data_IF_531770062066
#
_entry.id   IF_531770062066
#
_cell.length_a   1.000
_cell.length_b   1.000
_cell.length_c   1.000
_cell.angle_alpha   90.00
_cell.angle_beta   90.00
_cell.angle_gamma   90.00
#
_symmetry.space_group_name_H-M   'P 1'
#
loop_
_entity.id
_entity.type
_entity.pdbx_description
1 polymer ?
#
# COMPACT_ATOMS: atom_id res chain seq x y z
N UNK A 1 55.93 71.29 4.63
CA UNK A 1 55.25 72.53 5.99
C UNK A 1 53.80 72.49 5.09
N UNK A 2 53.03 71.49 5.78
CA UNK A 2 51.00 71.99 5.26
C UNK A 2 51.23 71.83 3.90
N UNK A 3 49.74 70.66 3.41
CA UNK A 3 48.59 70.64 3.77
C UNK A 3 47.88 69.72 3.23
N UNK A 4 47.29 68.79 3.37
CA UNK A 4 46.07 68.19 2.69
C UNK A 4 45.62 66.85 2.77
N UNK A 5 44.66 66.19 2.95
CA UNK A 5 44.12 64.81 3.31
C UNK A 5 43.11 64.80 1.64
N UNK A 6 43.20 63.60 0.99
CA UNK A 6 42.20 63.08 0.50
C UNK A 6 41.99 61.54 0.61
N UNK A 7 40.84 60.89 1.52
CA UNK A 7 40.29 59.46 0.96
C UNK A 7 40.78 58.51 1.02
N UNK A 8 41.11 57.04 1.31
CA UNK A 8 40.44 56.28 1.25
C UNK A 8 39.38 55.99 2.28
N UNK A 9 38.30 55.37 1.98
CA UNK A 9 37.74 54.75 2.94
C UNK A 9 37.96 53.27 2.53
N UNK A 10 37.98 52.65 4.18
CA UNK A 10 38.17 51.05 4.29
C UNK A 10 36.03 50.71 4.13
N UNK A 11 35.56 49.75 3.24
CA UNK A 11 34.53 49.41 3.38
C UNK A 11 34.79 48.27 3.80
N UNK A 12 34.12 48.65 5.23
CA UNK A 12 34.04 47.47 6.69
C UNK A 12 32.75 46.63 5.87
N UNK A 13 33.11 45.27 5.08
CA UNK A 13 32.29 44.21 5.12
C UNK A 13 32.09 43.56 6.34
N UNK A 14 31.14 43.76 6.62
CA UNK A 14 30.47 43.44 7.60
C UNK A 14 29.73 42.21 7.52
N UNK A 15 31.25 41.00 7.59
CA UNK A 15 30.09 39.07 7.36
C UNK A 15 29.16 39.42 8.83
N UNK A 16 28.03 39.41 8.69
CA UNK A 16 26.57 38.97 9.76
C UNK A 16 27.07 37.41 9.33
N UNK A 17 27.75 36.94 10.14
CA UNK A 17 27.15 35.35 9.97
C UNK A 17 26.15 34.92 10.92
N UNK A 18 24.84 35.08 10.01
CA UNK A 18 23.93 34.72 10.48
C UNK A 18 24.04 32.94 11.09
N UNK A 19 24.10 33.00 12.12
CA UNK A 19 23.93 31.79 12.85
C UNK A 19 22.42 31.38 13.00
N UNK A 20 22.69 30.78 11.61
CA UNK A 20 20.93 29.98 11.87
C UNK A 20 21.45 29.24 12.85
N UNK A 21 20.84 29.42 14.16
CA UNK A 21 20.82 28.15 14.88
C UNK A 21 20.22 27.09 14.17
N UNK A 22 20.57 25.95 13.74
CA UNK A 22 20.30 24.58 13.63
C UNK A 22 19.52 24.73 14.35
N UNK A 23 17.71 24.95 14.67
CA UNK A 23 17.23 24.32 15.48
C UNK A 23 17.40 22.73 16.00
N UNK A 24 18.22 22.43 17.02
CA UNK A 24 18.60 21.48 17.46
C UNK A 24 17.51 20.32 17.56
N UNK A 25 17.30 19.24 16.85
CA UNK A 25 16.51 18.26 16.21
C UNK A 25 15.89 18.06 18.37
N UNK A 26 14.30 18.12 18.11
CA UNK A 26 13.74 18.33 19.69
C UNK A 26 12.67 17.26 19.44
N UNK A 27 12.36 16.55 21.14
CA UNK A 27 11.10 15.66 21.26
C UNK A 27 10.26 16.46 21.28
N UNK A 28 9.21 15.74 20.34
CA UNK A 28 7.95 16.70 20.02
C UNK A 28 6.88 15.66 20.51
N UNK A 29 6.50 15.61 22.22
CA UNK A 29 5.24 15.01 22.84
C UNK A 29 3.95 15.13 22.20
N UNK A 30 3.43 14.41 21.69
CA UNK A 30 1.59 14.83 21.17
C UNK A 30 1.04 14.32 22.38
N UNK A 31 0.55 15.33 23.14
CA UNK A 31 -1.18 16.04 24.69
C UNK A 31 -1.79 15.64 24.26
N UNK A 32 -2.45 16.46 22.53
CA UNK A 32 -3.92 16.33 21.98
C UNK A 32 -4.60 17.89 23.15
N UNK A 33 -4.06 18.31 23.72
CA UNK A 33 -4.54 19.45 24.67
C UNK A 33 -5.24 20.33 24.07
N UNK A 34 -5.38 20.46 22.93
CA UNK A 34 -5.70 22.15 22.26
C UNK A 34 -7.16 21.59 21.84
N UNK A 35 -7.51 22.17 20.75
CA UNK A 35 -8.92 22.93 20.51
C UNK A 35 -9.48 21.53 19.53
N UNK A 36 -8.61 21.03 18.84
CA UNK A 36 -8.73 20.25 17.39
C UNK A 36 -7.72 19.06 17.39
N UNK A 37 -7.66 18.06 16.81
CA UNK A 37 -6.58 16.99 16.44
C UNK A 37 -5.25 17.05 15.45
N UNK A 38 -5.07 18.17 15.46
CA UNK A 38 -4.17 18.50 14.00
C UNK A 38 -2.47 18.89 14.46
N UNK A 39 -1.77 18.01 14.18
CA UNK A 39 -0.35 18.16 14.28
C UNK A 39 0.38 19.71 14.04
N UNK A 40 -0.49 20.76 13.05
CA UNK A 40 -0.30 22.08 12.96
C UNK A 40 -0.38 22.84 14.23
N UNK A 41 -1.47 22.38 15.49
CA UNK A 41 -2.19 23.28 16.20
C UNK A 41 -0.80 22.92 17.45
N UNK A 42 -0.27 24.43 17.69
CA UNK A 42 0.87 23.95 18.92
C UNK A 42 0.72 23.55 20.52
N UNK A 43 -0.89 23.73 20.75
CA UNK A 43 -1.46 23.65 22.15
C UNK A 43 -1.56 22.12 21.93
N UNK A 44 -1.28 20.87 20.90
CA UNK A 44 -1.22 19.72 21.20
C UNK A 44 -0.01 18.99 21.01
N UNK A 45 0.99 19.89 21.67
CA UNK A 45 2.13 19.59 21.97
C UNK A 45 2.70 19.87 23.41
N UNK A 46 3.66 19.22 24.00
CA UNK A 46 3.68 19.21 25.65
C UNK A 46 4.26 20.52 25.48
N UNK A 47 5.10 20.92 24.53
CA UNK A 47 6.09 22.30 24.54
C UNK A 47 5.27 23.47 24.01
N UNK A 48 3.81 23.41 23.86
CA UNK A 48 2.72 24.27 22.72
C UNK A 48 3.57 24.98 21.63
N UNK A 49 4.48 24.22 20.66
CA UNK A 49 5.12 24.42 19.42
C UNK A 49 4.88 23.44 18.41
N UNK A 50 4.97 23.37 17.10
CA UNK A 50 4.83 22.65 16.21
C UNK A 50 6.17 22.30 15.98
N UNK A 51 5.82 20.80 15.68
CA UNK A 51 6.89 20.40 15.33
C UNK A 51 7.77 20.98 14.26
N UNK A 52 9.42 20.64 13.88
CA UNK A 52 9.77 21.21 12.89
C UNK A 52 10.79 20.10 12.05
N UNK A 53 11.16 20.28 11.14
CA UNK A 53 12.29 19.40 10.49
C UNK A 53 13.40 18.96 11.32
N UNK A 54 13.51 17.45 11.15
CA UNK A 54 14.23 17.09 12.17
C UNK A 54 13.78 16.60 13.67
N UNK A 55 12.32 17.15 14.11
CA UNK A 55 11.96 16.77 15.31
C UNK A 55 11.65 15.24 15.52
N UNK A 56 12.03 14.35 16.81
CA UNK A 56 11.22 13.42 16.87
C UNK A 56 10.34 13.27 17.50
N UNK A 57 9.12 12.74 16.74
CA UNK A 57 7.46 12.51 17.22
C UNK A 57 7.40 11.73 18.14
N UNK A 58 6.55 11.67 19.17
CA UNK A 58 6.55 10.76 20.44
C UNK A 58 4.98 10.96 20.71
N UNK A 59 4.02 9.81 20.58
CA UNK A 59 2.89 9.59 21.08
C UNK A 59 3.02 8.39 22.01
N UNK A 60 2.40 8.71 23.53
CA UNK A 60 2.96 7.99 24.83
C UNK A 60 1.73 7.56 25.36
N UNK A 61 1.37 6.71 26.53
CA UNK A 61 0.17 6.28 27.34
C UNK A 61 -0.68 7.14 27.81
N UNK A 62 0.32 8.91 27.82
CA UNK A 62 -1.14 9.73 28.42
C UNK A 62 -1.50 10.59 27.60
N UNK A 63 -0.75 10.26 25.97
CA UNK A 63 -1.55 9.86 24.85
C UNK A 63 -2.82 9.30 24.28
N UNK A 64 -3.80 10.47 24.36
CA UNK A 64 -5.09 9.44 23.95
C UNK A 64 -6.19 9.87 23.09
N UNK A 65 -5.91 10.98 22.84
CA UNK A 65 -6.84 11.53 21.43
C UNK A 65 -6.32 11.70 19.93
N UNK A 66 -6.88 11.45 19.12
CA UNK A 66 -6.57 11.06 17.95
C UNK A 66 -5.79 12.17 17.23
N UNK A 67 -5.06 12.19 16.42
CA UNK A 67 -4.05 12.88 15.24
C UNK A 67 -4.39 12.94 14.03
N UNK A 68 -4.84 14.28 13.34
CA UNK A 68 -4.44 14.49 11.96
C UNK A 68 -2.87 14.92 11.84
N UNK A 69 -2.08 13.94 11.19
CA UNK A 69 -0.41 14.48 10.68
C UNK A 69 -0.74 15.45 9.33
N UNK A 70 -0.74 16.87 9.22
CA UNK A 70 -1.12 17.51 8.61
C UNK A 70 0.09 18.18 8.52
N UNK A 71 1.28 18.12 8.63
CA UNK A 71 2.35 18.77 8.51
C UNK A 71 3.43 17.92 7.11
N UNK A 72 3.66 18.77 6.12
CA UNK A 72 4.77 18.68 5.21
C UNK A 72 6.38 19.18 5.93
N UNK A 73 7.04 17.99 6.55
CA UNK A 73 8.20 18.33 7.23
C UNK A 73 8.73 17.20 6.89
N UNK A 74 10.28 16.91 6.97
CA UNK A 74 10.96 15.86 7.13
C UNK A 74 11.04 15.20 8.72
N UNK A 75 10.75 14.36 9.70
CA UNK A 75 10.81 14.42 10.80
C UNK A 75 11.94 12.95 11.02
N UNK A 76 12.90 13.28 12.50
CA UNK A 76 13.63 12.18 12.22
C UNK A 76 13.37 10.96 12.96
N UNK A 77 12.60 10.99 14.24
CA UNK A 77 12.45 9.42 14.35
C UNK A 77 10.62 9.74 14.74
N UNK A 78 10.09 8.21 15.16
CA UNK A 78 8.34 8.14 15.21
C UNK A 78 8.36 7.28 15.78
N UNK A 79 7.95 7.53 17.34
CA UNK A 79 7.56 6.76 18.42
C UNK A 79 6.61 6.57 18.87
N UNK A 80 5.46 5.31 18.98
CA UNK A 80 4.12 4.90 19.39
C UNK A 80 4.05 4.08 20.09
N UNK A 81 4.31 4.23 21.52
CA UNK A 81 4.33 3.59 22.95
C UNK A 81 3.42 3.39 23.92
N UNK A 82 2.20 2.57 23.94
CA UNK A 82 1.54 3.20 24.83
C UNK A 82 0.47 3.90 23.99
N UNK A 83 0.44 4.46 23.35
CA UNK A 83 -0.71 5.52 22.67
C UNK A 83 -1.60 4.26 21.72
N UNK A 84 -3.47 4.67 22.44
CA UNK A 84 -4.06 3.89 21.97
C UNK A 84 -4.83 4.67 20.62
N UNK A 85 -4.59 6.08 20.67
CA UNK A 85 -5.31 6.49 19.83
C UNK A 85 -5.06 6.71 17.78
N UNK A 86 -6.04 7.39 17.36
CA UNK A 86 -6.07 6.94 15.75
C UNK A 86 -4.85 8.00 14.96
N UNK A 87 -3.93 8.49 14.27
CA UNK A 87 -3.23 9.06 13.63
C UNK A 87 -3.41 8.82 12.52
N UNK A 88 -4.69 9.92 11.82
CA UNK A 88 -4.79 9.99 10.62
C UNK A 88 -3.55 10.92 9.44
N UNK A 89 -2.92 10.14 8.71
CA UNK A 89 -1.74 10.68 8.06
C UNK A 89 -2.89 11.33 6.78
N UNK A 90 -2.64 12.79 6.81
CA UNK A 90 -3.08 13.29 5.71
C UNK A 90 -2.90 13.55 4.23
N UNK A 91 -1.80 12.47 3.86
CA UNK A 91 -1.36 12.22 2.52
C UNK A 91 -2.37 11.98 1.22
N UNK A 92 -1.82 12.61 0.08
CA UNK A 92 -2.96 12.32 -1.08
C UNK A 92 -2.01 11.90 -2.45
N UNK A 93 -3.27 11.40 -3.43
CA UNK A 93 -2.75 11.05 -4.37
C UNK A 93 -2.50 12.32 -5.50
N UNK A 94 -3.04 12.99 -5.38
CA UNK A 94 -2.71 14.35 -6.15
C UNK A 94 -1.16 15.15 -6.28
N UNK A 95 -0.78 15.68 -6.88
CA UNK A 95 0.33 15.94 -7.11
C UNK A 95 0.56 18.33 -6.62
N UNK A 96 -0.48 17.93 -6.41
CA UNK A 96 -1.00 19.40 -5.52
C UNK A 96 -1.27 19.46 -3.85
N UNK A 97 -0.44 18.42 -3.31
CA UNK A 97 -0.71 18.20 -1.95
C UNK A 97 0.25 17.55 -1.17
N UNK A 98 -0.23 17.62 0.18
CA UNK A 98 1.48 16.70 0.89
C UNK A 98 1.23 15.28 0.66
N UNK A 99 1.68 14.42 0.10
CA UNK A 99 1.72 13.03 -0.89
C UNK A 99 2.65 11.95 0.16
N UNK A 100 3.48 12.30 0.61
CA UNK A 100 4.31 11.40 1.58
C UNK A 100 5.07 11.99 3.11
N UNK A 101 4.12 11.23 4.12
CA UNK A 101 5.33 11.47 5.53
C UNK A 101 6.66 10.98 5.38
N UNK A 102 7.22 11.69 5.51
CA UNK A 102 9.13 11.28 5.61
C UNK A 102 9.29 11.60 7.11
N UNK A 103 10.00 10.27 7.30
CA UNK A 103 10.70 9.70 8.74
C UNK A 103 12.18 9.64 8.19
N UNK A 104 12.97 9.99 8.56
CA UNK A 104 14.85 10.14 7.99
C UNK A 104 14.98 8.90 9.02
N UNK A 105 15.15 8.69 10.26
CA UNK A 105 15.45 7.66 10.84
C UNK A 105 14.58 6.42 10.93
N UNK A 106 14.26 5.58 12.61
CA UNK A 106 13.39 4.71 12.89
C UNK A 106 11.74 5.45 13.13
N UNK A 107 11.33 4.34 12.77
CA UNK A 107 9.80 4.67 13.40
C UNK A 107 9.04 2.90 13.84
N UNK A 108 8.21 3.50 15.23
CA UNK A 108 8.05 1.99 16.15
C UNK A 108 6.47 2.50 16.19
N UNK A 109 5.75 1.59 15.89
CA UNK A 109 3.98 1.94 16.06
C UNK A 109 3.89 0.44 16.90
N UNK A 110 4.33 0.36 18.03
CA UNK A 110 3.92 -0.55 19.24
C UNK A 110 2.23 -0.51 19.64
N UNK A 111 1.59 0.26 19.10
CA UNK A 111 -0.19 0.30 20.20
C UNK A 111 -0.88 1.46 18.85
N UNK A 112 -1.50 1.51 19.08
CA UNK A 112 -2.72 2.21 17.97
C UNK A 112 -2.79 2.20 16.60
N UNK A 113 -3.22 3.25 15.99
CA UNK A 113 -3.66 2.93 14.85
C UNK A 113 -3.31 4.05 13.70
N UNK A 114 -2.47 4.16 12.93
CA UNK A 114 -2.60 4.77 11.69
C UNK A 114 -3.24 4.19 10.52
N UNK A 115 -3.73 5.43 9.67
CA UNK A 115 -4.70 5.58 8.29
C UNK A 115 -4.38 6.90 8.14
N UNK A 116 -5.33 6.86 6.94
CA UNK A 116 -5.89 8.30 5.61
C UNK A 116 -7.17 8.47 5.74
N UNK A 117 -7.75 9.30 5.34
CA UNK A 117 -9.09 10.03 5.28
C UNK A 117 -9.55 9.18 4.17
N UNK A 118 -10.94 8.33 4.39
CA UNK A 118 -12.10 8.08 3.48
C UNK A 118 -13.08 7.26 4.39
N UNK A 119 -13.87 6.65 3.66
CA UNK A 119 -14.06 6.51 2.32
C UNK A 119 -14.53 7.30 1.43
N UNK A 120 -14.07 7.41 0.29
CA UNK A 120 -14.14 8.50 -1.08
C UNK A 120 -14.75 8.59 -2.30
N UNK A 121 -14.99 9.92 -2.59
CA UNK A 121 -15.57 9.36 -4.22
C UNK A 121 -14.63 9.48 -5.11
N UNK A 122 -13.26 10.31 -5.25
CA UNK A 122 -12.35 10.25 -5.96
C UNK A 122 -10.70 9.76 -5.32
N UNK A 123 -10.07 9.44 -5.75
CA UNK A 123 -9.02 8.54 -5.73
C UNK A 123 -8.26 9.87 -5.14
N UNK A 124 -8.26 10.25 -3.65
CA UNK A 124 -7.51 11.59 -3.59
C UNK A 124 -6.76 11.00 -2.50
N UNK A 125 -7.25 10.25 -1.15
CA UNK A 125 -6.29 10.09 0.15
C UNK A 125 -5.92 8.30 -0.24
N UNK A 126 -4.63 8.71 0.34
CA UNK A 126 -3.49 7.02 0.45
C UNK A 126 -2.73 7.72 1.80
N UNK A 127 -2.23 6.52 2.43
CA UNK A 127 -1.65 6.33 3.53
C UNK A 127 0.18 6.30 2.35
N UNK A 128 0.90 7.24 2.91
CA UNK A 128 2.39 7.24 2.14
C UNK A 128 3.34 7.41 3.08
N UNK A 129 3.93 6.99 3.71
CA UNK A 129 5.08 7.21 4.18
C UNK A 129 6.48 5.92 3.87
N UNK A 130 7.68 7.24 4.24
CA UNK A 130 8.96 6.69 3.67
C UNK A 130 9.98 6.84 5.13
N UNK A 131 10.57 5.52 5.17
CA UNK A 131 11.02 5.44 6.36
C UNK A 131 12.79 5.34 5.97
N UNK A 132 13.49 6.06 6.88
CA UNK A 132 15.35 5.90 6.25
C UNK A 132 15.81 4.86 7.32
N UNK A 133 15.01 4.77 8.24
CA UNK A 133 15.77 3.45 8.52
C UNK A 133 14.69 2.26 9.38
N UNK A 134 14.84 1.47 10.22
CA UNK A 134 13.80 0.39 10.49
C UNK A 134 12.33 1.07 10.84
N UNK A 135 11.65 0.09 10.66
CA UNK A 135 9.78 0.31 11.02
C UNK A 135 9.61 -0.85 11.89
N UNK A 136 9.03 -0.83 12.90
CA UNK A 136 8.49 -1.56 13.94
C UNK A 136 7.30 -1.29 14.06
N UNK A 137 6.50 -2.93 13.83
CA UNK A 137 4.80 -2.56 14.03
C UNK A 137 4.74 -3.49 15.46
N UNK A 138 4.18 -2.89 16.53
CA UNK A 138 4.55 -4.18 17.50
C UNK A 138 3.04 -4.62 17.67
N UNK A 139 2.69 -5.56 18.16
CA UNK A 139 1.36 -6.87 17.91
C UNK A 139 0.20 -5.45 18.69
N UNK A 140 0.09 -4.65 19.20
CA UNK A 140 -1.43 -3.82 19.23
C UNK A 140 -1.02 -2.36 18.23
N UNK A 141 0.24 -3.14 17.61
CA UNK A 141 0.55 -1.35 16.58
C UNK A 141 -0.35 -1.59 14.91
N UNK A 142 -1.65 -1.06 14.92
CA UNK A 142 -2.51 -1.15 13.56
C UNK A 142 -1.47 0.07 11.94
N UNK A 143 -1.65 -0.34 11.18
CA UNK A 143 -1.91 0.33 9.95
C UNK A 143 -2.90 0.00 9.43
N UNK A 144 -4.26 0.67 9.32
CA UNK A 144 -5.03 0.34 9.15
C UNK A 144 -6.21 0.86 8.45
N UNK A 145 -6.37 1.02 7.10
CA UNK A 145 -7.42 1.65 5.83
C UNK A 145 -8.64 0.55 5.34
N UNK A 146 -9.14 0.08 6.40
CA UNK A 146 -10.06 -0.51 5.20
C UNK A 146 -11.27 0.19 5.74
N UNK A 147 -11.64 -0.02 4.53
CA UNK A 147 -13.08 0.61 3.83
C UNK A 147 -12.76 2.29 3.59
N UNK A 148 -11.31 2.69 3.89
CA UNK A 148 -11.26 3.79 3.45
C UNK A 148 -10.93 4.22 1.69
N UNK A 149 -11.18 3.08 0.84
CA UNK A 149 -11.16 3.54 -0.72
C UNK A 149 -12.60 3.88 -1.33
N UNK A 150 -12.77 3.84 -2.50
CA UNK A 150 -14.23 4.33 -3.03
C UNK A 150 -15.51 3.82 -2.13
N UNK A 151 -16.32 5.10 -1.79
CA UNK A 151 -17.27 5.13 -1.50
C UNK A 151 -18.35 4.30 -1.99
N UNK A 152 -19.64 3.66 -1.80
CA UNK A 152 -20.03 2.56 -2.47
C UNK A 152 -21.05 3.15 -3.35
N UNK A 153 -20.66 2.24 -4.84
CA UNK A 153 -21.11 1.82 -6.03
C UNK A 153 -19.66 3.17 -6.84
N UNK A 154 -18.58 3.34 -6.36
CA UNK A 154 -17.74 4.54 -6.64
C UNK A 154 -16.47 3.63 -7.18
N UNK A 155 -15.76 4.50 -7.60
CA UNK A 155 -14.73 4.02 -8.17
C UNK A 155 -14.36 2.59 -9.66
N UNK A 156 -13.42 2.73 -10.58
CA UNK A 156 -13.54 1.86 -12.10
C UNK A 156 -14.19 0.54 -11.97
N UNK A 157 -14.33 -0.04 -10.77
CA UNK A 157 -14.57 -1.65 -10.54
C UNK A 157 -15.99 -1.41 -9.38
N UNK A 158 -16.30 -0.33 -9.42
CA UNK A 158 -17.91 0.16 -8.50
C UNK A 158 -19.25 -0.44 -8.96
N UNK A 159 -19.84 -0.87 -8.50
CA UNK A 159 -21.36 -1.39 -8.87
C UNK A 159 -22.23 -1.17 -7.42
N UNK A 160 -23.29 -1.43 -8.22
CA UNK A 160 -24.42 -1.01 -7.39
C UNK A 160 -25.17 -2.43 -7.23
N UNK A 161 -26.58 -2.09 -6.36
CA UNK A 161 -27.48 -3.27 -5.47
C UNK A 161 -26.94 -4.32 -5.75
N UNK A 162 -26.54 -5.63 -6.37
CA UNK A 162 -26.58 -7.06 -6.03
C UNK A 162 -25.45 -7.28 -6.28
N UNK A 163 -24.49 -6.35 -6.76
CA UNK A 163 -23.26 -6.74 -7.49
C UNK A 163 -22.28 -6.00 -6.50
N UNK A 164 -20.96 -6.86 -6.54
CA UNK A 164 -20.00 -6.93 -5.44
C UNK A 164 -19.02 -6.06 -6.52
N UNK A 165 -18.11 -4.76 -5.73
CA UNK A 165 -16.90 -4.34 -6.14
C UNK A 165 -15.74 -4.71 -6.51
N UNK A 166 -15.00 -4.47 -7.89
CA UNK A 166 -13.73 -5.21 -8.03
C UNK A 166 -12.83 -4.15 -7.97
N UNK A 167 -11.18 -4.52 -7.78
CA UNK A 167 -10.21 -4.49 -7.77
C UNK A 167 -8.88 -5.30 -8.07
N UNK A 168 -8.75 -5.81 -7.53
CA UNK A 168 -7.50 -6.78 -7.58
C UNK A 168 -8.23 -8.64 -7.84
N UNK A 169 -9.50 -8.43 -7.78
CA UNK A 169 -10.08 -9.45 -7.90
C UNK A 169 -11.57 -8.74 -8.62
N UNK A 170 -12.22 -9.97 -9.11
CA UNK A 170 -13.79 -9.43 -9.80
C UNK A 170 -14.69 -9.92 -8.51
N UNK A 171 -15.90 -8.61 -8.22
CA UNK A 171 -16.39 -8.69 -7.27
C UNK A 171 -17.35 -10.28 -7.65
N UNK A 172 -18.70 -10.06 -7.07
CA UNK A 172 -20.11 -10.84 -7.21
C UNK A 172 -20.87 -10.87 -8.59
N UNK A 173 -21.42 -11.38 -9.14
CA UNK A 173 -22.59 -11.00 -10.66
C UNK A 173 -22.04 -9.99 -11.37
N UNK A 174 -23.01 -9.49 -11.61
CA UNK A 174 -22.01 -8.23 -12.78
C UNK A 174 -21.38 -7.13 -12.22
N UNK A 175 -19.91 -7.39 -11.76
CA UNK A 175 -19.05 -6.82 -11.80
C UNK A 175 -18.12 -6.68 -12.83
N UNK A 176 -17.38 -5.46 -12.58
CA UNK A 176 -17.06 -4.65 -13.53
C UNK A 176 -15.15 -5.41 -13.54
N UNK A 177 -13.89 -5.16 -14.33
CA UNK A 177 -13.38 -5.69 -14.44
C UNK A 177 -11.64 -5.32 -13.77
N UNK A 178 -11.35 -6.11 -13.39
CA UNK A 178 -9.88 -5.68 -12.30
C UNK A 178 -9.11 -4.28 -13.40
N UNK A 179 -8.31 -3.50 -12.62
CA UNK A 179 -7.34 -2.51 -12.53
C UNK A 179 -6.31 -2.20 -11.99
N UNK A 180 -5.42 -1.01 -12.45
CA UNK A 180 -4.57 -1.06 -11.54
C UNK A 180 -3.18 -2.37 -11.91
N UNK A 181 -1.97 -2.03 -11.03
CA UNK A 181 -0.87 -2.18 -11.34
C UNK A 181 -0.86 -3.21 -10.33
N UNK A 182 -0.52 -4.45 -10.20
CA UNK A 182 0.80 -5.10 -9.84
C UNK A 182 1.35 -5.35 -8.56
N UNK A 183 2.25 -4.95 -9.55
CA UNK A 183 3.85 -4.62 -9.00
C UNK A 183 3.77 -3.43 -8.16
N UNK A 184 3.35 -2.53 -9.03
CA UNK A 184 3.29 -0.92 -7.73
C UNK A 184 2.13 -0.29 -7.53
N UNK A 185 1.74 -1.17 -6.99
CA UNK A 185 -0.29 -1.39 -6.51
C UNK A 185 -0.14 0.07 -5.74
N UNK A 186 -0.70 1.34 -6.39
CA UNK A 186 -1.24 2.65 -6.02
C UNK A 186 -2.88 3.23 -5.64
N UNK A 187 -3.57 2.23 -6.40
CA UNK A 187 -5.17 2.66 -6.28
C UNK A 187 -6.35 2.00 -5.27
N UNK A 188 -6.92 2.86 -5.11
CA UNK A 188 -8.20 2.63 -3.93
C UNK A 188 -8.88 0.99 -4.45
N UNK A 189 -9.55 0.48 -3.39
CA UNK A 189 -10.12 -0.50 -3.81
C UNK A 189 -11.51 0.29 -4.16
N UNK A 190 -12.72 -0.25 -4.82
CA UNK A 190 -13.98 0.22 -5.97
C UNK A 190 -14.73 0.26 -4.95
N UNK A 191 -16.05 0.50 -4.14
CA UNK A 191 -17.08 0.44 -3.86
C UNK A 191 -18.27 -0.62 -4.61
N UNK A 192 -18.78 -1.29 -3.65
CA UNK A 192 -19.83 -2.41 -4.02
C UNK A 192 -21.56 -1.87 -4.50
N UNK A 193 -21.94 -2.55 -3.78
CA UNK A 193 -23.02 -2.31 -4.22
C UNK A 193 -23.69 -1.79 -2.45
N UNK A 194 -23.15 -2.60 -1.48
CA UNK A 194 -23.63 -1.96 0.29
C UNK A 194 -22.01 -1.89 0.99
N UNK A 195 -20.82 -1.59 0.82
CA UNK A 195 -19.91 -1.24 0.96
C UNK A 195 -18.88 -0.32 0.65
N UNK A 196 -17.94 0.12 0.95
CA UNK A 196 -17.11 0.74 0.69
C UNK A 196 -15.70 -0.02 0.23
N UNK A 197 -14.27 0.06 -0.57
CA UNK A 197 -13.60 -0.66 -0.79
C UNK A 197 -12.63 -0.35 0.10
N UNK A 198 -11.47 -0.87 0.14
CA UNK A 198 -9.74 -0.65 1.33
C UNK A 198 -9.44 0.71 0.74
N UNK A 199 -8.59 0.89 1.50
CA UNK A 199 -7.79 2.40 1.42
C UNK A 199 -6.50 1.99 0.02
N UNK A 200 -5.39 2.64 0.75
CA UNK A 200 -4.00 2.19 0.57
C UNK A 200 -3.27 2.55 1.06
N UNK A 201 -2.50 1.75 0.98
CA UNK A 201 -0.50 1.63 1.72
C UNK A 201 0.40 1.86 0.82
N UNK A 202 1.14 2.63 1.53
CA UNK A 202 2.47 2.71 0.53
C UNK A 202 3.65 3.20 1.46
N UNK A 203 4.36 2.23 1.89
CA UNK A 203 5.76 2.10 2.87
C UNK A 203 6.91 1.82 2.00
N UNK A 204 7.70 2.68 1.74
CA UNK A 204 9.38 2.85 1.61
C UNK A 204 10.28 2.52 2.38
N UNK A 205 10.87 1.82 2.71
CA UNK A 205 11.75 1.19 4.32
C UNK A 205 12.49 1.19 3.65
N UNK A 206 13.64 2.01 4.22
CA UNK A 206 15.13 1.62 3.75
C UNK A 206 15.64 0.42 4.62
N UNK A 207 15.33 0.04 5.78
CA UNK A 207 15.67 -1.41 7.08
C UNK A 207 14.94 -2.14 7.16
N UNK A 208 15.10 -2.79 7.94
CA UNK A 208 14.19 -3.76 8.29
C UNK A 208 13.03 -3.29 8.60
N UNK A 209 12.00 -4.28 7.96
CA UNK A 209 10.66 -4.37 8.92
C UNK A 209 10.32 -5.53 10.15
N UNK A 210 10.28 -4.97 10.87
CA UNK A 210 9.91 -5.98 12.34
C UNK A 210 7.71 -6.09 11.92
N UNK A 211 7.39 -6.84 11.98
CA UNK A 211 5.71 -7.04 11.68
C UNK A 211 5.11 -7.99 12.50
N UNK A 212 4.72 -7.77 13.58
CA UNK A 212 3.96 -8.52 14.52
C UNK A 212 2.23 -7.69 14.89
N UNK A 213 1.83 -6.93 14.27
CA UNK A 213 0.79 -6.26 14.47
C UNK A 213 -0.36 -6.23 13.26
N UNK A 214 -1.08 -5.44 12.55
CA UNK A 214 -2.05 -5.48 11.57
C UNK A 214 -1.76 -4.31 10.48
N UNK A 215 -1.29 -4.78 9.19
CA UNK A 215 -1.33 -4.10 7.90
C UNK A 215 -2.51 -4.29 7.03
N UNK A 216 -3.66 -3.65 7.09
CA UNK A 216 -5.10 -4.11 6.58
C UNK A 216 -5.18 -3.20 5.89
N UNK A 217 -5.81 -2.80 4.37
CA UNK A 217 -6.76 -2.13 3.85
C UNK A 217 -7.89 -3.32 3.30
N UNK A 218 -8.45 -4.04 3.88
CA UNK A 218 -9.33 -4.68 3.70
C UNK A 218 -10.60 -3.79 2.85
N UNK A 219 -11.96 -4.18 2.23
CA UNK A 219 -13.17 -3.70 2.25
C UNK A 219 -13.72 -3.63 3.33
N UNK A 220 -15.34 -2.64 3.29
CA UNK A 220 -15.81 -2.44 4.76
C UNK A 220 -17.46 -2.48 3.48
N UNK A 221 -17.86 -3.40 5.23
CA UNK A 221 -20.00 -3.51 4.97
C UNK A 221 -20.72 -3.10 5.35
N UNK A 222 -21.72 -2.77 5.16
CA UNK A 222 -22.63 -2.10 5.74
C UNK A 222 -23.89 -2.64 4.91
N UNK A 223 -23.66 -3.92 4.51
CA UNK A 223 -24.78 -5.45 3.99
C UNK A 223 -24.27 -5.96 2.72
N UNK A 224 -24.71 -6.69 2.23
CA UNK A 224 -23.91 -7.48 1.27
C UNK A 224 -24.00 -7.49 -0.68
N UNK A 225 -23.57 -7.37 -1.39
CA UNK A 225 -21.91 -7.44 -1.09
C UNK A 225 -21.55 -6.20 -0.98
N UNK A 226 -20.12 -6.06 -0.90
CA UNK A 226 -19.60 -5.52 -0.23
C UNK A 226 -18.11 -4.70 -1.44
N UNK A 227 -17.25 -3.65 -0.49
CA UNK A 227 -16.74 -3.45 -1.86
C UNK A 227 -15.47 -4.38 -1.69
N UNK A 228 -14.49 -3.97 -3.11
CA UNK A 228 -13.48 -4.60 -3.11
C UNK A 228 -11.78 -4.58 -2.12
N UNK A 229 -11.49 -5.13 -1.68
CA UNK A 229 -10.08 -4.90 -1.05
C UNK A 229 -9.17 -3.47 -1.73
N UNK A 230 -7.77 -3.20 -0.73
CA UNK A 230 -7.41 -1.93 -1.41
C UNK A 230 -5.80 -2.19 -1.63
N UNK A 231 -4.86 -1.46 -1.55
CA UNK A 231 -3.57 -1.91 -2.07
C UNK A 231 -2.53 -1.68 -0.61
N UNK A 232 -1.42 -2.58 -0.47
CA UNK A 232 -0.49 -2.55 0.16
C UNK A 232 0.65 -2.33 -1.05
N UNK A 233 1.40 -1.74 -0.36
CA UNK A 233 2.83 -1.64 -1.37
C UNK A 233 3.80 -1.25 -0.39
N UNK A 234 4.68 -2.25 -0.48
CA UNK A 234 5.92 -2.23 0.41
C UNK A 234 7.32 -2.48 0.25
N UNK A 235 8.35 -1.40 0.90
CA UNK A 235 9.62 -1.74 0.10
C UNK A 235 10.65 -1.64 1.34
N UNK A 236 11.41 -2.85 1.72
CA UNK A 236 11.98 -2.89 2.77
C UNK A 236 13.02 -3.64 2.57
N UNK A 237 14.50 -3.57 3.28
CA UNK A 237 15.36 -4.60 3.32
C UNK A 237 14.98 -6.19 3.31
N UNK A 238 14.46 -6.43 4.83
CA UNK A 238 13.95 -7.47 5.27
C UNK A 238 12.87 -7.30 5.64
N UNK A 239 12.00 -8.61 5.64
CA UNK A 239 10.72 -8.66 7.02
C UNK A 239 10.67 -9.54 7.59
N UNK A 240 10.14 -9.08 8.92
CA UNK A 240 9.87 -9.97 10.50
C UNK A 240 8.91 -10.70 11.21
N UNK A 241 8.90 -11.58 11.66
CA UNK A 241 7.68 -11.42 12.35
C UNK A 241 6.37 -11.89 11.74
N UNK A 242 5.45 -12.06 12.90
CA UNK A 242 4.59 -13.05 12.86
C UNK A 242 3.25 -12.10 12.54
N UNK A 243 3.09 -11.10 12.09
CA UNK A 243 2.09 -10.28 11.82
C UNK A 243 0.79 -10.25 10.62
N UNK A 244 0.16 -9.70 10.55
CA UNK A 244 -0.97 -9.76 9.15
C UNK A 244 -1.19 -8.72 8.77
N UNK A 245 -1.38 -9.02 7.43
CA UNK A 245 -0.75 -7.88 5.67
C UNK A 245 -2.01 -8.68 5.17
N UNK A 246 -3.22 -7.66 5.01
CA UNK A 246 -4.45 -8.21 4.59
C UNK A 246 -5.13 -7.04 3.52
N UNK A 247 -5.86 -7.47 2.44
CA UNK A 247 -5.92 -6.78 1.49
C UNK A 247 -7.40 -7.23 1.23
N UNK A 248 -7.87 -7.97 1.80
CA UNK A 248 -9.16 -9.14 1.09
C UNK A 248 -10.20 -8.20 0.76
N UNK A 249 -11.34 -8.65 -0.08
CA UNK A 249 -12.49 -8.39 0.07
C UNK A 249 -13.49 -9.32 0.91
N UNK A 250 -14.21 -8.36 1.45
CA UNK A 250 -15.86 -9.24 2.44
C UNK A 250 -16.48 -9.78 1.75
N UNK A 251 -17.56 -10.12 1.90
CA UNK A 251 -18.59 -11.08 1.23
C UNK A 251 -19.54 -10.17 0.14
N UNK A 252 -18.69 -11.28 -1.32
CA UNK A 252 -19.14 -11.16 -2.39
C UNK A 252 -17.87 -9.91 -3.06
N UNK A 253 -17.22 -9.45 -2.60
CA UNK A 253 -15.97 -8.74 -3.06
C UNK A 253 -14.79 -9.19 -3.98
N UNK A 254 -14.20 -8.83 -4.75
CA UNK A 254 -12.95 -8.77 -5.49
C UNK A 254 -11.94 -8.55 -4.38
N UNK A 255 -10.65 -9.41 -3.73
CA UNK A 255 -9.58 -8.95 -3.33
C UNK A 255 -8.97 -7.98 -4.04
N UNK A 256 -7.85 -7.47 -2.78
CA UNK A 256 -7.58 -5.78 -3.39
C UNK A 256 -5.68 -6.45 -4.48
N UNK A 257 -4.68 -5.41 -3.72
CA UNK A 257 -3.53 -5.95 -4.07
C UNK A 257 -2.56 -5.45 -3.67
N UNK A 258 -1.40 -6.71 -3.52
CA UNK A 258 0.00 -6.43 -2.40
C UNK A 258 0.68 -6.66 -2.68
N UNK A 259 1.50 -5.82 -2.93
CA UNK A 259 3.10 -5.75 -3.60
C UNK A 259 4.32 -5.48 -2.47
N UNK A 260 5.42 -6.37 -2.10
CA UNK A 260 6.26 -6.94 -1.49
C UNK A 260 7.24 -6.54 -1.88
N UNK A 261 8.33 -5.72 -2.08
CA UNK A 261 9.64 -5.77 -2.58
C UNK A 261 11.08 -5.83 -1.56
N UNK A 262 11.35 -6.65 -1.51
CA UNK A 262 12.46 -7.00 0.08
C UNK A 262 14.14 -6.36 -1.38
N UNK A 263 14.83 -5.63 -0.48
CA UNK A 263 16.21 -5.15 -1.13
C UNK A 263 17.33 -5.87 -0.49
N UNK A 264 17.10 -6.43 0.45
CA UNK A 264 18.67 -6.92 1.63
C UNK A 264 18.74 -8.46 0.13
N UNK A 265 20.27 -8.17 -0.09
CA UNK A 265 20.82 -9.78 -0.86
C UNK A 265 20.97 -10.80 0.02
N UNK A 266 20.36 -12.17 -1.03
CA UNK A 266 20.25 -13.16 -0.15
C UNK A 266 18.51 -13.59 0.75
N UNK A 267 17.85 -12.15 1.02
CA UNK A 267 16.61 -12.57 1.90
C UNK A 267 15.63 -13.19 0.68
N UNK A 268 14.87 -13.85 1.10
CA UNK A 268 13.79 -15.04 0.19
C UNK A 268 11.75 -15.17 1.21
N UNK A 269 11.86 -14.51 2.12
CA UNK A 269 10.74 -14.04 2.88
C UNK A 269 10.61 -15.09 3.43
N UNK A 270 11.68 -16.07 4.02
CA UNK A 270 11.29 -17.26 4.88
C UNK A 270 11.48 -16.65 6.32
N UNK A 271 11.99 -15.65 6.37
CA UNK A 271 11.79 -15.26 8.17
C UNK A 271 10.77 -14.69 8.37
N UNK A 272 9.41 -14.79 7.64
CA UNK A 272 8.30 -13.91 7.71
C UNK A 272 7.16 -15.03 8.12
N UNK A 273 6.83 -15.67 9.13
CA UNK A 273 6.01 -16.74 9.11
C UNK A 273 4.21 -16.46 9.30
N UNK A 274 4.18 -14.99 9.19
CA UNK A 274 2.80 -13.66 9.54
C UNK A 274 1.88 -14.54 8.37
N UNK A 275 0.78 -13.71 7.85
CA UNK A 275 -0.25 -14.26 6.91
C UNK A 275 -0.38 -12.99 6.30
N UNK A 276 0.15 -12.97 4.68
CA UNK A 276 -0.32 -12.45 3.54
C UNK A 276 -1.82 -12.80 2.66
N UNK A 277 -2.56 -11.97 2.80
CA UNK A 277 -3.80 -12.30 2.39
C UNK A 277 -4.18 -11.27 1.29
N UNK A 278 -4.71 -11.69 0.21
CA UNK A 278 -5.75 -10.56 -0.95
C UNK A 278 -6.88 -11.20 -1.30
N UNK A 279 -7.21 -12.27 -0.51
CA UNK A 279 -8.72 -13.36 -1.05
C UNK A 279 -10.01 -12.00 -1.60
N UNK A 280 -10.92 -12.88 -2.04
CA UNK A 280 -12.16 -12.37 -2.45
C UNK A 280 -12.88 -12.83 -1.00
N UNK A 281 -13.65 -12.18 -0.88
CA UNK A 281 -15.08 -12.22 0.09
C UNK A 281 -15.66 -13.70 -0.24
N UNK A 282 -16.32 -14.84 0.32
CA UNK A 282 -17.25 -15.88 0.03
C UNK A 282 -18.03 -15.81 1.24
N UNK A 283 -19.71 -16.27 0.62
CA UNK A 283 -20.89 -16.80 1.19
C UNK A 283 -21.39 -17.92 0.37
N UNK A 284 -22.35 -18.37 0.80
CA UNK A 284 -22.98 -19.45 0.07
C UNK A 284 -23.35 -19.09 -1.43
N UNK A 285 -24.00 -17.62 -1.66
CA UNK A 285 -24.95 -16.93 -2.40
C UNK A 285 -24.19 -15.45 -3.07
N UNK A 286 -22.78 -15.39 -2.35
CA UNK A 286 -21.79 -14.23 -2.95
C UNK A 286 -20.66 -14.62 -3.12
N UNK A 287 -19.43 -14.64 -3.94
CA UNK A 287 -18.39 -15.19 -4.27
C UNK A 287 -17.39 -13.52 -5.12
N UNK A 288 -16.30 -13.53 -4.41
CA UNK A 288 -15.49 -12.40 -5.39
C UNK A 288 -14.86 -13.37 -5.56
N UNK A 289 -14.03 -13.02 -6.74
CA UNK A 289 -12.41 -12.86 -6.62
C UNK A 289 -11.61 -12.99 -6.18
N UNK A 290 -10.03 -13.47 -5.73
CA UNK A 290 -8.96 -13.55 -4.96
C UNK A 290 -8.68 -11.87 -6.20
N UNK A 291 -7.72 -11.26 -5.39
CA UNK A 291 -6.71 -10.28 -5.59
C UNK A 291 -5.34 -11.09 -6.29
N UNK A 292 -4.14 -9.70 -5.90
CA UNK A 292 -3.11 -10.19 -6.35
C UNK A 292 -1.89 -9.94 -5.24
N UNK A 293 -1.15 -11.13 -5.27
CA UNK A 293 0.20 -10.87 -4.06
C UNK A 293 1.36 -10.73 -4.84
N UNK A 294 1.92 -10.22 -5.08
CA UNK A 294 3.46 -9.91 -5.58
C UNK A 294 4.88 -10.38 -4.38
N UNK A 295 5.04 -10.60 -4.62
CA UNK A 295 7.12 -11.28 -3.67
C UNK A 295 7.78 -11.11 -4.80
N UNK A 296 8.85 -10.21 -4.59
CA UNK A 296 9.99 -9.82 -5.12
C UNK A 296 11.44 -10.02 -3.94
N UNK A 297 12.42 -10.43 -4.09
CA UNK A 297 13.30 -10.24 -3.66
C UNK A 297 14.67 -9.90 -4.40
N UNK A 298 15.60 -9.31 -3.94
CA UNK A 298 16.72 -8.73 -4.69
C UNK A 298 17.00 -9.55 -5.70
N UNK A 299 17.12 -11.03 -5.87
CA UNK A 299 17.92 -11.93 -6.72
C UNK A 299 16.68 -12.27 -7.53
N UNK A 300 15.59 -12.16 -7.47
CA UNK A 300 14.58 -11.99 -8.62
C UNK A 300 15.15 -11.47 -9.86
N UNK A 301 15.84 -10.12 -9.29
CA UNK A 301 15.67 -8.51 -10.00
C UNK A 301 14.54 -8.47 -10.45
N UNK A 302 14.70 -6.68 -11.01
CA UNK A 302 13.79 -5.83 -11.06
C UNK A 302 12.57 -6.68 -11.79
N UNK A 303 11.44 -6.57 -11.68
CA UNK A 303 10.32 -6.96 -12.24
C UNK A 303 10.31 -8.77 -12.58
N UNK A 304 11.05 -9.14 -11.94
CA UNK A 304 10.88 -10.44 -12.18
C UNK A 304 10.78 -11.48 -10.86
N UNK A 305 9.62 -10.53 -9.76
CA UNK A 305 9.10 -11.34 -8.52
C UNK A 305 7.95 -12.29 -9.46
N UNK A 306 7.38 -13.37 -8.29
CA UNK A 306 6.40 -14.15 -8.04
C UNK A 306 4.92 -13.21 -8.26
N UNK A 307 3.77 -13.27 -9.34
CA UNK A 307 2.52 -13.06 -8.96
C UNK A 307 2.04 -13.84 -8.63
N UNK A 308 1.20 -14.50 -6.98
CA UNK A 308 0.22 -15.04 -6.71
C UNK A 308 -1.09 -14.52 -6.95
N UNK A 309 -2.06 -15.78 -7.00
CA UNK A 309 -3.62 -15.58 -7.09
C UNK A 309 -4.18 -16.76 -6.65
N UNK A 310 -4.97 -16.52 -5.15
CA UNK A 310 -5.55 -17.28 -4.39
C UNK A 310 -6.81 -17.39 -5.05
N UNK A 311 -7.89 -18.37 -4.42
CA UNK A 311 -9.71 -18.67 -4.53
C UNK A 311 -9.88 -17.91 -3.67
N UNK A 312 -11.06 -17.28 -3.35
CA UNK A 312 -11.62 -17.11 -2.39
C UNK A 312 -12.26 -18.88 -2.40
N UNK A 313 -12.77 -18.94 -1.03
CA UNK A 313 -13.10 -20.33 -0.24
C UNK A 313 -14.09 -21.13 -0.87
N UNK A 314 -14.47 -20.83 -2.05
CA UNK A 314 -15.67 -21.29 -2.61
C UNK A 314 -15.77 -21.76 -4.41
N UNK A 315 -16.31 -22.61 -4.53
CA UNK A 315 -16.24 -22.88 -6.38
C UNK A 315 -17.62 -21.74 -6.68
N UNK A 316 -16.87 -20.72 -7.91
CA UNK A 316 -17.74 -19.69 -8.36
C UNK A 316 -17.29 -19.94 -9.63
N UNK A 317 -18.02 -18.53 -10.49
CA UNK A 317 -17.38 -18.47 -11.93
C UNK A 317 -16.87 -17.41 -12.11
N UNK A 318 -16.34 -16.76 -10.64
CA UNK A 318 -15.61 -15.23 -10.93
C UNK A 318 -13.77 -15.26 -10.81
N UNK A 319 -13.35 -14.88 -11.42
CA UNK A 319 -11.76 -14.86 -11.53
C UNK A 319 -11.45 -13.51 -11.74
N UNK A 320 -10.22 -13.38 -11.37
CA UNK A 320 -9.10 -12.87 -11.34
C UNK A 320 -8.83 -11.93 -12.90
N UNK A 321 -9.07 -10.98 -13.79
CA UNK A 321 -9.46 -10.85 -14.73
C UNK A 321 -7.60 -9.98 -15.47
N UNK A 322 -6.97 -9.94 -16.22
CA UNK A 322 -5.61 -9.39 -16.91
C UNK A 322 -6.12 -9.18 -18.02
N UNK A 323 -6.71 -7.53 -18.05
CA UNK A 323 -6.99 -6.78 -19.47
C UNK A 323 -6.51 -5.43 -19.19
N UNK A 324 -7.08 -4.24 -20.30
CA UNK A 324 -6.61 -3.37 -20.86
C UNK A 324 -6.23 -2.52 -19.64
N UNK A 325 -7.28 -2.25 -18.20
CA UNK A 325 -6.97 -1.70 -17.02
C UNK A 325 -6.04 -2.22 -16.35
N UNK A 326 -5.17 -3.04 -16.33
CA UNK A 326 -4.40 -3.87 -15.66
C UNK A 326 -3.24 -3.65 -16.34
N UNK A 327 -2.11 -3.09 -15.37
CA UNK A 327 -0.85 -2.38 -15.93
C UNK A 327 0.25 -3.49 -16.77
N UNK A 328 0.17 -4.55 -16.10
CA UNK A 328 1.20 -5.59 -15.97
C UNK A 328 0.89 -6.49 -17.30
N UNK A 329 2.00 -6.56 -18.17
CA UNK A 329 1.89 -7.69 -19.47
C UNK A 329 2.82 -8.31 -19.47
N UNK A 330 3.53 -8.42 -18.60
CA UNK A 330 5.09 -8.88 -18.58
C UNK A 330 5.04 -9.62 -16.75
N UNK A 331 5.09 -11.23 -17.44
CA UNK A 331 5.67 -12.28 -15.70
C UNK A 331 6.65 -12.91 -15.60
N UNK A 332 7.62 -13.10 -14.79
CA UNK A 332 8.33 -14.05 -14.79
C UNK A 332 8.26 -15.49 -13.97
N UNK A 333 7.27 -14.96 -12.99
CA UNK A 333 6.62 -16.00 -12.19
C UNK A 333 5.60 -15.56 -11.86
N UNK A 334 4.47 -16.57 -12.49
CA UNK A 334 2.99 -16.79 -11.95
C UNK A 334 2.49 -18.24 -11.61
N UNK A 335 1.61 -17.64 -10.24
CA UNK A 335 1.38 -18.82 -9.39
C UNK A 335 0.17 -18.91 -8.51
N UNK A 336 -0.81 -19.67 -9.66
CA UNK A 336 -2.15 -19.81 -9.01
C UNK A 336 -2.32 -21.31 -7.98
N UNK A 337 -3.24 -20.99 -6.77
CA UNK A 337 -2.88 -21.93 -6.09
C UNK A 337 -4.84 -21.72 -5.39
N UNK A 338 -5.13 -22.57 -4.46
CA UNK A 338 -6.21 -22.96 -3.51
C UNK A 338 -7.79 -22.86 -4.48
N UNK A 339 -7.09 -22.91 -6.00
CA UNK A 339 -8.45 -23.06 -7.03
C UNK A 339 -8.89 -21.73 -7.59
N UNK A 340 -7.74 -21.25 -7.80
CA UNK A 340 -8.18 -19.75 -7.79
C UNK A 340 -8.58 -19.28 -9.36
N UNK A 341 -9.65 -18.76 -9.58
CA UNK A 341 -9.96 -18.78 -10.90
C UNK A 341 -9.21 -17.06 -11.95
N UNK A 342 -8.37 -17.36 -12.73
CA UNK A 342 -8.31 -16.66 -14.09
C UNK A 342 -8.36 -16.47 -15.29
N UNK A 343 -8.29 -14.87 -15.66
CA UNK A 343 -8.85 -14.87 -17.07
C UNK A 343 -8.30 -14.08 -17.41
N UNK A 344 -7.47 -14.53 -19.22
CA UNK A 344 -6.82 -13.43 -19.73
C UNK A 344 -7.96 -12.61 -20.68
N UNK A 345 -7.90 -11.79 -20.32
CA UNK A 345 -9.29 -10.46 -21.37
C UNK A 345 -8.74 -11.11 -23.08
N UNK A 346 -9.98 -10.41 -23.49
CA UNK A 346 -10.32 -10.62 -25.16
C UNK A 346 -9.30 -9.89 -26.25
N UNK A 347 -8.55 -10.20 -26.71
CA UNK A 347 -7.42 -10.19 -27.34
C UNK A 347 -5.93 -9.49 -26.78
N UNK A 348 -5.98 -9.78 -25.22
CA UNK A 348 -5.10 -9.61 -24.31
C UNK A 348 -3.87 -10.32 -24.78
N UNK A 349 -2.78 -9.75 -25.20
CA UNK A 349 -1.47 -10.48 -24.42
C UNK A 349 -0.96 -10.39 -23.26
N UNK A 350 -0.29 -11.43 -22.94
CA UNK A 350 1.03 -11.82 -22.17
C UNK A 350 1.96 -12.17 -22.14
N UNK A 351 2.87 -12.19 -21.41
CA UNK A 351 4.26 -12.45 -21.82
C UNK A 351 4.26 -13.56 -20.46
N UNK A 352 4.83 -14.64 -20.76
CA UNK A 352 4.80 -15.25 -19.45
C UNK A 352 6.74 -16.02 -19.58
N UNK A 353 7.48 -16.04 -19.02
CA UNK A 353 8.85 -16.39 -19.01
C UNK A 353 8.71 -17.12 -17.48
N UNK A 354 9.98 -17.77 -17.59
CA UNK A 354 10.50 -18.48 -16.23
C UNK A 354 9.41 -19.65 -15.27
N UNK A 355 8.22 -19.22 -14.04
CA UNK A 355 7.77 -20.26 -13.70
C UNK A 355 6.43 -19.85 -13.88
N UNK A 356 5.53 -20.80 -14.38
CA UNK A 356 4.06 -20.87 -14.44
C UNK A 356 3.72 -22.24 -13.65
N UNK A 357 2.47 -21.57 -12.89
CA UNK A 357 2.40 -22.94 -11.94
C UNK A 357 0.45 -22.84 -11.81
N UNK A 358 -0.11 -23.63 -12.53
CA UNK A 358 -1.43 -23.65 -12.47
C UNK A 358 -2.18 -24.62 -12.26
N UNK A 359 -2.10 -24.43 -10.57
CA UNK A 359 -2.95 -25.79 -9.74
C UNK A 359 -4.52 -25.23 -9.01
N UNK A 360 -4.63 -24.72 -10.51
CA UNK A 360 -6.46 -24.04 -10.36
C UNK A 360 -6.68 -23.69 -11.59
N UNK A 361 -8.08 -22.84 -12.22
CA UNK A 361 -8.27 -22.42 -13.51
C UNK A 361 -7.77 -21.07 -14.25
N UNK A 362 -7.71 -21.38 -15.33
CA UNK A 362 -7.17 -20.50 -16.29
C UNK A 362 -7.71 -20.33 -17.60
N UNK A 363 -8.70 -19.21 -17.84
CA UNK A 363 -9.31 -19.18 -19.17
C UNK A 363 -8.88 -18.05 -19.89
N UNK A 364 -8.73 -18.11 -21.27
CA UNK A 364 -8.51 -17.32 -22.39
C UNK A 364 -9.64 -16.50 -22.73
N UNK A 365 -10.24 -15.66 -22.85
CA UNK A 365 -10.95 -14.55 -23.64
C UNK A 365 -11.07 -14.73 -24.85
N UNK A 366 -12.04 -14.88 -25.74
CA UNK A 366 -12.19 -14.67 -27.27
C UNK A 366 -10.38 -13.76 -27.51
N UNK A 367 -9.59 -14.41 -28.78
CA UNK A 367 -8.34 -13.31 -28.78
C UNK A 367 -6.95 -13.35 -27.79
N UNK A 368 -7.85 -13.93 -26.86
CA UNK A 368 -6.31 -14.11 -25.74
C UNK A 368 -5.21 -14.99 -26.07
N UNK A 369 -3.76 -14.38 -25.90
CA UNK A 369 -3.06 -14.75 -26.47
C UNK A 369 -1.98 -15.06 -25.26
N UNK A 370 -1.55 -15.76 -24.87
CA UNK A 370 -0.07 -16.08 -24.01
C UNK A 370 1.38 -16.30 -24.52
N UNK A 371 1.93 -15.51 -24.95
CA UNK A 371 3.29 -15.52 -25.30
C UNK A 371 4.02 -16.40 -24.10
N UNK A 372 4.93 -17.62 -24.93
CA UNK A 372 6.39 -18.17 -23.76
C UNK A 372 7.60 -17.43 -24.52
N UNK A 373 7.46 -16.48 -25.19
CA UNK A 373 8.73 -15.33 -25.41
C UNK A 373 9.50 -15.02 -24.16
N UNK A 374 10.89 -15.37 -24.85
CA UNK A 374 11.63 -14.79 -23.87
C UNK A 374 13.04 -14.03 -23.76
N UNK A 375 11.95 -13.02 -23.19
CA UNK A 375 12.31 -11.35 -23.11
C UNK A 375 13.86 -11.13 -22.20
N UNK A 376 13.94 -12.36 -21.73
CA UNK A 376 14.81 -12.50 -20.56
C UNK A 376 15.84 -13.98 -20.31
N UNK A 377 16.21 -14.20 -21.75
CA UNK A 377 17.27 -15.74 -21.68
C UNK A 377 16.27 -16.54 -20.73
N UNK A 378 15.38 -16.48 -19.92
CA UNK A 378 14.92 -17.82 -19.15
C UNK A 378 14.19 -19.06 -19.69
N UNK A 379 14.05 -20.08 -19.47
CA UNK A 379 13.81 -21.37 -20.19
C UNK A 379 12.26 -21.43 -19.15
N UNK A 380 11.11 -21.32 -19.82
CA UNK A 380 9.93 -21.08 -19.40
C UNK A 380 9.08 -22.81 -18.89
N UNK A 381 8.60 -22.72 -17.58
CA UNK A 381 8.49 -23.80 -17.40
C UNK A 381 6.66 -24.19 -16.73
N UNK A 382 6.16 -24.83 -17.56
CA UNK A 382 4.07 -24.71 -16.63
C UNK A 382 3.96 -26.13 -16.05
N UNK A 383 3.80 -25.96 -15.00
CA UNK A 383 2.83 -27.23 -14.27
C UNK A 383 1.83 -26.82 -13.93
N UNK A 384 0.72 -28.05 -13.73
CA UNK A 384 -0.45 -28.26 -13.47
C UNK A 384 -1.30 -28.09 -14.52
N UNK A 385 -2.68 -28.06 -14.81
CA UNK A 385 -3.32 -28.65 -15.49
C UNK A 385 -4.76 -27.54 -15.40
N UNK A 386 -5.82 -27.79 -16.03
CA UNK A 386 -6.90 -26.15 -16.38
C UNK A 386 -7.20 -25.25 -16.71
N UNK A 387 -6.32 -25.50 -18.16
CA UNK A 387 -6.72 -24.38 -18.96
C UNK A 387 -7.30 -24.35 -20.40
N UNK A 388 -8.27 -23.85 -20.29
CA UNK A 388 -9.67 -23.12 -21.45
C UNK A 388 -9.29 -22.15 -22.20
N UNK A 389 -9.53 -22.39 -23.89
CA UNK A 389 -9.49 -21.51 -25.10
C UNK A 389 -8.20 -20.57 -24.72
N UNK A 390 -7.08 -21.47 -24.74
CA UNK A 390 -5.91 -20.35 -24.64
C UNK A 390 -5.01 -20.63 -26.05
N UNK A 391 -4.20 -20.10 -26.92
CA UNK A 391 -3.18 -19.89 -27.82
C UNK A 391 -2.25 -19.95 -27.14
N UNK A 392 -0.92 -20.31 -27.33
CA UNK A 392 -0.08 -20.81 -26.91
C UNK A 392 0.97 -20.52 -27.73
N UNK A 393 1.56 -19.41 -27.98
CA UNK A 393 3.00 -19.44 -28.96
C UNK A 393 4.13 -19.46 -28.60
N UNK A 394 5.41 -19.34 -28.95
CA UNK A 394 6.61 -19.59 -29.07
C UNK A 394 7.27 -18.16 -29.59
#
# INVERSE_FOLDING_TARGET
MNINNRFLYPLILFFLLLCLSNAGAATKTWTGSGANALASTPANWSDNAVPADGDDIVLDSPSTKDMTWDLDINIQTWIQDGYEGTVTVATVFSPDGFSNLNILGNCTIKSGTWTHQGAQQNEINRLSVSVGGNLEIGTYGKINVAGKGYATGKGPGGTSGVNGGSYGGRGHAASKPCYGSIMAPTNIGSGGGYGSGGGAIRLAITGQLIHNGLINAESMTIGYPTGAGGSIWLTFASLHGDGTINANGLTGAGGGRISLTATEPGYDFSEFTGVISAKGGSSTSYKGAGGTIYLENESDGFGKGRVIVEASGGSGSNYTDFNADVKETVFHKLIFREGGHFALGSNHLIEVSGVWSNLAMFTGLPGATVSFTDRYQDTSSIYGGGFVNLVATN
#
